data_IF_964928764797
#
_entry.id   IF_964928764797
#
_cell.length_a   1.000
_cell.length_b   1.000
_cell.length_c   1.000
_cell.angle_alpha   90.00
_cell.angle_beta   90.00
_cell.angle_gamma   90.00
#
_symmetry.space_group_name_H-M   'P 1'
#
loop_
_entity.id
_entity.type
_entity.pdbx_description
1 polymer ?
#
# COMPACT_ATOMS: atom_id res chain seq x y z
N UNK A 1 17.85 27.48 9.26
CA UNK A 1 18.26 26.62 8.84
C UNK A 1 17.68 25.45 9.27
N UNK A 2 17.84 25.53 10.82
CA UNK A 2 17.05 24.60 11.49
C UNK A 2 15.17 24.25 11.47
N UNK A 3 14.77 25.22 10.96
CA UNK A 3 13.71 24.86 11.29
C UNK A 3 12.97 24.04 9.81
N UNK A 4 14.22 24.45 7.87
CA UNK A 4 13.55 23.58 6.94
C UNK A 4 13.78 21.88 7.25
N UNK A 5 14.63 22.15 8.21
CA UNK A 5 15.16 20.41 8.48
C UNK A 5 13.94 19.75 9.36
N UNK A 6 13.43 20.78 9.83
CA UNK A 6 12.50 19.91 10.61
C UNK A 6 10.66 19.79 9.78
N UNK A 7 10.62 20.46 9.06
CA UNK A 7 9.58 20.31 8.10
C UNK A 7 9.88 19.02 6.92
N UNK A 8 10.96 18.87 6.64
CA UNK A 8 11.77 18.30 5.59
C UNK A 8 11.57 16.86 6.32
N UNK A 9 11.46 16.40 7.62
CA UNK A 9 11.21 15.04 8.39
C UNK A 9 9.65 15.10 8.56
N UNK A 10 8.62 15.65 8.31
CA UNK A 10 7.39 15.31 8.23
C UNK A 10 6.79 14.90 6.53
N UNK A 11 7.55 13.92 6.10
CA UNK A 11 7.96 13.07 5.10
C UNK A 11 6.66 12.42 4.37
N UNK A 12 5.67 12.50 5.42
CA UNK A 12 4.12 12.20 4.82
C UNK A 12 3.08 13.91 4.90
N UNK A 13 3.33 13.97 3.86
CA UNK A 13 2.09 15.17 3.91
C UNK A 13 0.69 14.89 4.21
N UNK A 14 -0.51 15.65 4.85
CA UNK A 14 -1.70 14.98 4.90
C UNK A 14 -2.76 14.21 3.35
N UNK A 15 -1.36 14.78 2.58
CA UNK A 15 -1.87 14.85 0.66
C UNK A 15 -1.30 13.39 0.70
N UNK A 16 -0.16 13.12 0.92
CA UNK A 16 0.65 12.00 0.93
C UNK A 16 0.42 10.52 1.54
N UNK A 17 -0.46 11.07 2.80
CA UNK A 17 -1.10 9.54 3.32
C UNK A 17 -2.70 9.57 2.95
N UNK A 18 -3.16 10.77 2.22
CA UNK A 18 -3.98 10.27 1.27
C UNK A 18 -4.02 9.15 -0.16
N UNK A 19 -2.98 9.82 -0.78
CA UNK A 19 -2.11 9.17 -1.75
C UNK A 19 -1.73 7.71 -1.35
N UNK A 20 -1.09 7.49 -0.36
CA UNK A 20 -0.90 6.17 0.47
C UNK A 20 -2.32 5.13 0.29
N UNK A 21 -3.08 5.75 0.93
CA UNK A 21 -5.14 4.87 1.57
C UNK A 21 -5.10 4.74 -0.64
N UNK A 22 -5.18 5.59 -0.96
CA UNK A 22 -5.50 5.35 -2.57
C UNK A 22 -4.85 4.54 -3.33
N UNK A 23 -3.59 4.39 -3.02
CA UNK A 23 -2.58 3.37 -3.61
C UNK A 23 -2.84 1.93 -3.26
N UNK A 24 -2.80 1.58 -1.40
CA UNK A 24 -3.24 0.41 -0.94
C UNK A 24 -4.83 0.01 -1.55
N UNK A 25 -5.55 1.03 -1.48
CA UNK A 25 -7.02 0.56 -2.02
C UNK A 25 -6.73 0.02 -3.74
N UNK A 26 -5.90 0.69 -4.82
CA UNK A 26 -5.91 -0.07 -5.74
C UNK A 26 -5.28 -1.28 -5.95
N UNK A 27 -4.02 -1.40 -5.29
CA UNK A 27 -3.44 -3.02 -4.81
C UNK A 27 -4.61 -3.50 -4.82
N UNK A 28 -5.66 -4.14 -3.40
CA UNK A 28 -6.70 -4.38 -2.86
C UNK A 28 -7.63 -5.31 -4.16
N UNK A 29 -7.88 -3.60 -4.96
CA UNK A 29 -9.29 -3.97 -5.92
C UNK A 29 -8.35 -4.79 -6.88
N UNK A 30 -7.20 -4.61 -7.29
CA UNK A 30 -6.67 -5.20 -8.22
C UNK A 30 -6.53 -7.36 -8.27
N UNK A 31 -5.98 -7.34 -6.36
CA UNK A 31 -5.67 -8.74 -6.50
C UNK A 31 -7.51 -9.13 -6.37
N UNK A 32 -8.20 -8.82 -6.12
CA UNK A 32 -9.31 -8.79 -5.98
C UNK A 32 -10.19 -9.36 -7.45
N UNK A 33 -10.29 -8.15 -8.41
CA UNK A 33 -10.36 -8.38 -9.62
C UNK A 33 -9.75 -9.52 -10.86
N UNK A 34 -8.91 -10.11 -9.81
CA UNK A 34 -7.81 -11.38 -10.55
C UNK A 34 -8.33 -12.57 -9.35
N UNK A 35 -8.82 -12.34 -8.77
CA UNK A 35 -9.22 -13.45 -7.47
C UNK A 35 -8.07 -14.07 -6.76
N UNK A 36 -7.08 -12.99 -6.71
CA UNK A 36 -5.82 -13.63 -5.49
C UNK A 36 -5.91 -13.27 -4.55
N UNK A 37 -6.76 -12.31 -4.15
CA UNK A 37 -7.39 -11.98 -2.73
C UNK A 37 -8.62 -12.60 -2.48
N UNK A 38 -9.06 -13.09 -1.74
CA UNK A 38 -10.55 -13.25 -0.82
C UNK A 38 -11.08 -11.70 -0.59
N UNK A 39 -12.75 -12.22 -0.97
CA UNK A 39 -13.74 -10.58 -0.40
C UNK A 39 -13.79 -10.27 0.99
N UNK A 40 -13.23 -10.88 2.00
CA UNK A 40 -12.81 -11.23 3.00
C UNK A 40 -11.58 -10.77 3.92
N UNK A 41 -10.75 -11.33 3.01
CA UNK A 41 -9.50 -11.49 2.91
C UNK A 41 -8.69 -10.13 3.22
N UNK A 42 -7.91 -9.88 4.40
CA UNK A 42 -6.88 -8.44 4.22
C UNK A 42 -6.08 -9.01 3.90
N UNK A 43 -5.37 -8.07 3.12
CA UNK A 43 -3.94 -7.82 2.66
C UNK A 43 -2.68 -7.12 3.28
N UNK A 44 -3.44 -6.37 4.07
CA UNK A 44 -2.43 -5.56 4.63
C UNK A 44 -2.80 -6.20 6.18
N UNK A 45 -1.60 -7.29 6.78
CA UNK A 45 -2.34 -7.91 8.01
C UNK A 45 -0.72 -7.94 8.49
N UNK A 46 -0.88 -7.85 10.04
CA UNK A 46 0.03 -8.24 10.86
C UNK A 46 0.42 -9.87 10.65
N UNK A 47 -0.15 -10.76 10.12
CA UNK A 47 0.47 -11.61 10.17
C UNK A 47 0.08 -12.49 7.95
N UNK A 48 0.69 -11.99 7.45
CA UNK A 48 0.80 -11.69 6.47
C UNK A 48 0.94 -13.51 5.32
N UNK A 49 0.50 -13.61 4.34
CA UNK A 49 0.02 -14.93 3.65
C UNK A 49 1.69 -15.20 2.81
N UNK A 50 1.90 -16.42 3.09
CA UNK A 50 3.60 -16.71 2.53
C UNK A 50 3.82 -16.41 1.40
N UNK A 51 2.68 -16.26 0.55
CA UNK A 51 2.75 -15.91 -1.35
C UNK A 51 2.60 -13.99 -1.66
N UNK A 52 2.05 -13.21 -0.34
CA UNK A 52 2.46 -11.79 -0.72
C UNK A 52 3.29 -11.04 -1.16
N UNK A 53 4.69 -11.75 -1.12
CA UNK A 53 5.61 -11.32 -1.68
C UNK A 53 5.14 -11.87 -3.51
N UNK A 54 4.95 -12.85 -3.88
CA UNK A 54 4.28 -12.36 -5.42
C UNK A 54 2.75 -11.55 -5.76
N UNK A 55 2.06 -11.84 -5.09
CA UNK A 55 1.26 -10.22 -4.99
C UNK A 55 1.40 -9.64 -5.45
N UNK A 56 2.46 -8.74 -4.63
CA UNK A 56 3.18 -7.68 -5.01
C UNK A 56 3.33 -7.32 -6.21
N UNK A 57 4.30 -8.21 -6.44
CA UNK A 57 5.50 -8.47 -7.73
C UNK A 57 4.20 -8.29 -9.08
N UNK A 58 3.11 -9.51 -9.03
CA UNK A 58 1.72 -9.55 -9.71
C UNK A 58 1.08 -7.93 -10.03
N UNK A 59 0.99 -6.92 -8.95
CA UNK A 59 0.88 -5.68 -8.96
C UNK A 59 1.26 -4.73 -9.36
N UNK A 60 2.76 -5.09 -9.11
CA UNK A 60 4.07 -3.71 -9.74
C UNK A 60 4.27 -4.03 -11.27
N UNK A 61 4.35 -5.14 -11.87
CA UNK A 61 4.77 -5.80 -12.87
C UNK A 61 2.86 -5.34 -14.11
N UNK A 62 2.19 -5.23 -13.37
CA UNK A 62 1.41 -4.90 -14.28
C UNK A 62 1.05 -3.86 -14.96
#
# INVERSE_FOLDING_TARGET
LQSTLMEASKGVTEGTNAEYKRLMNSCVSFLRGLHLLGPSEDFFSKKPRRDMPWLIVAWIMN
#
